data_IF_951228351690
#
_entry.id   IF_951228351690
#
_cell.length_a   1.000
_cell.length_b   1.000
_cell.length_c   1.000
_cell.angle_alpha   90.00
_cell.angle_beta   90.00
_cell.angle_gamma   90.00
#
_symmetry.space_group_name_H-M   'P 1'
#
loop_
_entity.id
_entity.type
_entity.pdbx_description
1 polymer ?
#
# COMPACT_ATOMS: atom_id res chain seq x y z
N UNK A 1 -6.31 13.87 27.76
CA UNK A 1 -5.25 12.79 27.80
C UNK A 1 -4.02 12.89 26.76
N UNK A 2 -2.85 12.87 27.79
CA UNK A 2 -1.59 12.75 26.94
C UNK A 2 -1.55 11.70 25.49
N UNK A 3 -1.45 12.00 24.56
CA UNK A 3 -1.58 11.18 23.20
C UNK A 3 -0.06 10.17 23.76
N UNK A 4 0.10 9.08 23.38
CA UNK A 4 1.04 8.15 23.73
C UNK A 4 2.27 8.29 22.52
N UNK A 5 3.41 8.69 22.90
CA UNK A 5 4.48 8.40 22.28
C UNK A 5 4.82 7.44 21.29
N UNK A 6 4.97 7.58 20.23
CA UNK A 6 5.43 6.32 19.15
C UNK A 6 6.92 5.82 19.23
N UNK A 7 7.43 7.06 20.06
CA UNK A 7 9.17 6.86 20.19
C UNK A 7 9.61 5.78 21.27
N UNK A 8 10.10 4.44 20.30
CA UNK A 8 10.35 3.74 21.72
C UNK A 8 11.45 3.27 21.89
N UNK A 9 12.32 4.08 22.48
CA UNK A 9 13.69 3.93 23.19
C UNK A 9 14.26 2.46 23.29
N UNK A 10 15.46 1.79 22.58
CA UNK A 10 15.65 0.30 22.97
C UNK A 10 15.05 -0.30 22.92
N UNK A 11 13.39 -0.43 22.12
CA UNK A 11 12.66 -1.40 21.83
C UNK A 11 13.23 -2.07 21.22
N UNK A 12 14.18 -2.51 20.26
CA UNK A 12 15.01 -3.61 19.07
C UNK A 12 15.94 -3.97 20.41
N UNK A 13 16.21 -3.84 22.00
CA UNK A 13 17.02 -4.39 22.84
C UNK A 13 16.33 -5.48 23.29
N UNK A 14 15.09 -4.93 23.30
CA UNK A 14 13.43 -6.10 24.62
C UNK A 14 13.14 -7.41 23.41
N UNK A 15 13.19 -8.41 24.09
CA UNK A 15 12.82 -9.77 24.71
C UNK A 15 11.58 -9.66 23.50
N UNK A 16 10.99 -10.52 22.55
CA UNK A 16 9.86 -10.53 21.97
C UNK A 16 8.23 -10.42 23.10
N UNK A 17 8.68 -10.65 23.96
CA UNK A 17 7.56 -11.00 24.70
C UNK A 17 7.30 -9.46 25.56
N UNK A 18 8.61 -8.82 25.55
CA UNK A 18 8.56 -7.56 26.48
C UNK A 18 8.30 -6.65 25.31
N UNK A 19 8.40 -6.56 24.42
CA UNK A 19 8.07 -5.62 23.06
C UNK A 19 6.55 -6.19 22.82
N UNK A 20 5.74 -7.49 22.84
CA UNK A 20 4.34 -7.98 23.27
C UNK A 20 3.89 -7.11 23.72
N UNK A 21 4.32 -7.00 25.64
CA UNK A 21 3.67 -6.03 26.50
C UNK A 21 3.96 -4.50 26.31
N UNK A 22 4.54 -4.19 25.47
CA UNK A 22 4.45 -2.64 25.05
C UNK A 22 3.51 -2.20 23.91
N UNK A 23 3.56 -3.38 22.83
CA UNK A 23 2.30 -3.10 22.18
C UNK A 23 0.97 -3.11 22.56
N UNK A 24 0.63 -4.23 23.65
CA UNK A 24 -0.49 -4.45 24.78
C UNK A 24 -0.94 -3.30 24.97
N UNK A 25 -0.17 -2.57 25.85
CA UNK A 25 -0.25 -1.42 26.66
C UNK A 25 -0.41 -0.29 25.41
N UNK A 26 0.13 -0.20 24.33
CA UNK A 26 -0.01 1.14 23.15
C UNK A 26 -1.55 1.33 22.07
N UNK A 27 -1.94 -0.37 22.61
CA UNK A 27 -3.15 -0.35 21.26
C UNK A 27 -4.39 -1.24 21.98
N UNK A 28 -3.98 -0.75 23.74
CA UNK A 28 -5.22 -1.49 24.79
C UNK A 28 -5.31 -2.80 24.42
N UNK A 29 -4.58 -3.97 24.24
CA UNK A 29 -5.08 -5.18 24.02
C UNK A 29 -5.80 -6.22 25.00
N UNK A 30 -6.88 -6.55 24.15
CA UNK A 30 -7.22 -7.46 25.53
C UNK A 30 -6.58 -9.37 25.45
N UNK A 31 -6.79 -9.98 26.01
CA UNK A 31 -6.46 -11.92 26.27
C UNK A 31 -6.96 -11.85 24.96
N UNK A 32 -7.93 -11.94 24.63
CA UNK A 32 -7.65 -12.08 22.67
C UNK A 32 -7.11 -11.62 21.58
N UNK A 33 -6.79 -10.64 21.81
CA UNK A 33 -5.37 -9.93 21.21
C UNK A 33 -4.09 -10.40 20.92
N UNK A 34 -4.06 -10.61 22.57
CA UNK A 34 -2.79 -11.44 22.70
C UNK A 34 -2.47 -12.55 22.23
N UNK A 35 -3.34 -13.21 22.79
CA UNK A 35 -3.42 -14.67 21.58
C UNK A 35 -3.66 -14.60 20.02
N UNK A 36 -3.99 -13.57 19.60
CA UNK A 36 -4.13 -13.25 18.24
C UNK A 36 -2.67 -13.15 17.79
N UNK A 37 -1.88 -12.29 18.67
CA UNK A 37 0.00 -12.40 18.31
C UNK A 37 0.30 -13.04 18.32
N UNK A 38 0.42 -13.89 19.13
CA UNK A 38 1.00 -15.55 18.98
C UNK A 38 0.73 -16.63 18.11
N UNK A 39 -0.63 -16.46 18.27
CA UNK A 39 -1.20 -17.92 17.33
C UNK A 39 -1.75 -17.69 15.70
N UNK A 40 -1.67 -16.44 15.23
CA UNK A 40 -1.50 -16.70 14.02
C UNK A 40 -2.62 -17.36 13.35
N UNK A 41 -3.02 -17.93 12.04
CA UNK A 41 -4.02 -18.04 11.26
C UNK A 41 -4.31 -19.33 11.92
N UNK A 42 -5.64 -19.92 12.37
CA UNK A 42 -5.77 -21.30 12.57
C UNK A 42 -5.91 -21.89 11.28
N UNK A 43 -5.53 -23.43 10.91
CA UNK A 43 -5.34 -24.01 9.30
C UNK A 43 -6.81 -24.24 9.36
N UNK A 44 -7.89 -24.55 9.96
CA UNK A 44 -9.51 -25.03 9.45
C UNK A 44 -9.91 -23.33 8.79
N UNK A 45 -9.45 -21.91 9.01
CA UNK A 45 -9.83 -20.83 8.61
C UNK A 45 -8.72 -20.93 7.35
N UNK A 46 -7.64 -21.03 7.52
CA UNK A 46 -7.30 -21.38 6.02
C UNK A 46 -7.25 -22.16 5.24
N UNK A 47 -8.13 -23.11 5.29
CA UNK A 47 -8.75 -24.27 4.41
C UNK A 47 -9.51 -23.79 3.89
N UNK A 48 -10.64 -22.59 4.69
CA UNK A 48 -11.28 -21.54 3.93
C UNK A 48 -11.16 -20.55 3.24
N UNK A 49 -9.90 -20.39 3.20
CA UNK A 49 -9.48 -19.30 2.86
C UNK A 49 -9.16 -19.73 1.02
N UNK A 50 -8.11 -20.59 0.81
CA UNK A 50 -7.58 -21.01 -0.50
C UNK A 50 -7.97 -22.26 -0.73
N UNK A 51 -7.79 -23.27 -1.50
CA UNK A 51 -7.85 -24.29 -2.34
C UNK A 51 -6.28 -25.17 -1.48
N UNK A 52 -6.61 -26.37 -1.55
CA UNK A 52 -5.15 -27.32 -1.47
C UNK A 52 -4.85 -26.78 -0.05
N UNK A 53 -5.25 -26.73 0.63
CA UNK A 53 -4.44 -26.59 2.21
C UNK A 53 -3.90 -27.56 2.48
N UNK A 54 -2.41 -27.48 2.85
CA UNK A 54 -1.75 -28.65 3.81
C UNK A 54 -0.99 -28.16 4.97
N UNK A 55 -1.25 -26.89 5.28
CA UNK A 55 -0.25 -26.43 6.35
C UNK A 55 -0.14 -24.62 6.06
N UNK A 56 0.69 -24.25 7.40
CA UNK A 56 0.51 -22.98 7.06
C UNK A 56 1.83 -22.41 7.14
N UNK A 57 2.12 -21.04 6.20
CA UNK A 57 3.27 -20.42 6.24
C UNK A 57 3.59 -19.31 7.03
N UNK A 58 4.50 -19.04 7.91
CA UNK A 58 4.82 -18.02 8.90
C UNK A 58 6.08 -17.47 8.43
N UNK A 59 5.73 -15.74 8.59
CA UNK A 59 6.46 -14.64 8.15
C UNK A 59 6.29 -13.73 9.72
N UNK A 60 7.41 -13.27 9.71
CA UNK A 60 7.95 -12.07 11.23
C UNK A 60 7.09 -11.34 10.87
N UNK A 61 6.33 -10.69 12.32
CA UNK A 61 5.03 -9.86 12.34
C UNK A 61 6.25 -8.68 13.28
N UNK A 62 6.18 -7.68 13.16
CA UNK A 62 7.75 -6.42 13.54
C UNK A 62 6.77 -5.42 14.04
N UNK A 63 7.11 -4.27 14.53
CA UNK A 63 6.55 -3.00 14.83
C UNK A 63 7.58 -2.25 14.19
N UNK A 64 7.32 -1.19 13.29
CA UNK A 64 8.19 0.22 12.98
C UNK A 64 7.44 1.34 13.81
N UNK A 65 8.84 1.70 14.69
CA UNK A 65 8.39 3.19 15.91
C UNK A 65 8.58 4.47 15.04
N UNK A 66 8.24 5.58 15.66
CA UNK A 66 8.81 6.68 15.66
C UNK A 66 7.57 7.67 14.44
N UNK A 67 6.75 6.93 14.01
CA UNK A 67 5.90 7.51 13.21
C UNK A 67 4.89 8.77 13.51
N UNK A 68 5.17 9.64 13.05
CA UNK A 68 4.01 11.09 12.97
C UNK A 68 3.56 11.20 11.98
N UNK A 69 2.12 10.91 11.79
CA UNK A 69 1.25 11.11 10.66
C UNK A 69 0.18 12.08 10.26
N UNK A 70 -0.16 12.91 9.99
CA UNK A 70 -1.19 14.13 10.60
C UNK A 70 -0.66 14.46 11.62
N UNK A 71 0.05 15.10 12.02
CA UNK A 71 0.14 14.94 14.06
C UNK A 71 -0.06 13.84 14.93
N UNK A 72 -0.31 12.54 14.58
CA UNK A 72 -0.68 11.51 15.14
C UNK A 72 0.19 10.58 15.01
N UNK A 73 1.09 10.19 16.73
CA UNK A 73 1.76 9.56 17.18
C UNK A 73 1.25 7.88 16.73
N UNK A 74 1.88 7.15 15.71
CA UNK A 74 1.88 5.33 15.32
C UNK A 74 2.72 4.31 15.39
N UNK A 75 1.91 3.94 15.98
CA UNK A 75 3.15 1.98 15.41
C UNK A 75 2.55 1.27 14.09
N UNK A 76 3.79 1.15 13.65
CA UNK A 76 3.33 0.57 12.20
C UNK A 76 3.54 -0.94 12.25
N UNK A 77 2.77 -1.58 12.24
CA UNK A 77 2.75 -3.41 11.80
C UNK A 77 2.99 -3.80 10.49
N UNK A 78 3.95 -4.72 10.72
CA UNK A 78 4.56 -5.10 9.50
C UNK A 78 5.21 -6.70 9.83
N UNK A 79 5.00 -7.12 8.08
CA UNK A 79 5.12 -8.98 8.20
C UNK A 79 6.37 -8.44 7.12
N UNK A 80 7.89 -9.14 7.38
CA UNK A 80 8.51 -9.18 6.43
C UNK A 80 9.81 -10.23 6.72
N UNK A 81 10.27 -10.62 5.81
CA UNK A 81 11.26 -11.51 6.05
C UNK A 81 12.57 -11.02 5.61
N UNK A 82 13.09 -9.81 5.26
CA UNK A 82 14.44 -9.02 4.68
C UNK A 82 14.49 -8.30 5.60
N UNK A 83 15.56 -8.75 5.94
CA UNK A 83 16.37 -7.57 7.12
C UNK A 83 16.58 -6.35 7.04
N UNK A 84 17.03 -5.83 8.49
CA UNK A 84 17.28 -4.05 8.30
C UNK A 84 15.94 -3.57 7.84
N UNK A 85 14.98 -3.76 7.23
CA UNK A 85 13.74 -3.36 6.20
C UNK A 85 12.99 -2.29 7.63
N UNK A 86 12.65 -2.87 8.78
CA UNK A 86 11.86 -2.26 9.67
C UNK A 86 13.02 -1.36 10.62
N UNK A 87 14.12 -1.63 10.81
CA UNK A 87 15.15 -1.00 11.62
C UNK A 87 14.99 0.11 10.62
N UNK A 88 15.51 0.69 9.41
CA UNK A 88 15.37 1.38 8.45
C UNK A 88 14.37 2.39 8.18
N UNK A 89 13.12 1.67 8.41
CA UNK A 89 11.90 2.30 8.14
C UNK A 89 12.17 3.18 9.89
N UNK A 90 12.00 2.44 10.51
CA UNK A 90 12.25 3.54 11.81
C UNK A 90 13.38 4.28 12.23
N UNK A 91 14.13 4.42 11.85
CA UNK A 91 15.05 5.30 11.51
C UNK A 91 14.96 6.56 10.76
N UNK A 92 14.83 6.13 9.11
CA UNK A 92 13.73 7.18 8.63
C UNK A 92 12.29 8.31 9.27
N UNK A 93 11.55 7.09 9.89
CA UNK A 93 10.56 7.61 10.29
C UNK A 93 10.68 8.64 11.70
N UNK A 94 12.07 8.56 12.75
CA UNK A 94 12.29 9.33 13.41
C UNK A 94 13.04 10.52 12.90
N UNK A 95 14.03 10.49 11.69
CA UNK A 95 14.51 11.62 11.27
C UNK A 95 13.26 12.46 10.50
N UNK A 96 12.47 11.78 10.09
CA UNK A 96 10.89 12.81 9.59
C UNK A 96 10.42 13.40 10.72
N UNK A 97 10.18 12.94 12.09
CA UNK A 97 10.04 13.68 13.23
C UNK A 97 10.32 15.01 13.03
N UNK A 98 12.06 15.51 12.89
CA UNK A 98 12.36 16.54 13.06
C UNK A 98 11.55 17.79 12.35
N UNK A 99 10.68 17.74 11.68
CA UNK A 99 10.28 18.41 10.46
C UNK A 99 8.94 17.94 10.84
N UNK A 100 8.59 17.39 12.07
CA UNK A 100 6.67 17.28 12.11
C UNK A 100 6.38 15.99 11.95
N UNK A 101 6.94 14.90 10.89
CA UNK A 101 6.24 13.91 10.47
C UNK A 101 6.20 13.91 8.98
N UNK A 102 4.80 13.50 8.55
CA UNK A 102 4.63 13.25 7.49
C UNK A 102 3.11 13.56 7.31
N UNK A 103 2.86 14.51 6.16
CA UNK A 103 1.42 14.80 6.21
C UNK A 103 0.55 14.26 4.56
N UNK A 104 -0.42 13.87 4.91
CA UNK A 104 -1.16 12.91 3.79
C UNK A 104 -2.47 12.90 3.44
N UNK A 105 -2.96 12.05 2.18
CA UNK A 105 -4.01 12.88 1.91
C UNK A 105 -4.59 11.49 0.92
N UNK A 106 -6.10 11.51 0.65
CA UNK A 106 -6.59 10.44 -0.63
C UNK A 106 -7.27 11.56 -1.47
N UNK A 107 -8.19 10.44 -2.19
CA UNK A 107 -9.26 10.42 -3.58
C UNK A 107 -10.04 9.76 -2.62
N UNK A 108 -10.98 10.50 -3.32
CA UNK A 108 -12.19 9.29 -3.11
C UNK A 108 -12.12 7.47 -3.29
N UNK A 109 -12.59 6.53 -2.63
CA UNK A 109 -12.05 5.25 -2.97
C UNK A 109 -13.06 4.64 -4.21
N UNK A 110 -12.34 5.17 -5.25
CA UNK A 110 -12.99 4.74 -6.70
C UNK A 110 -12.68 3.95 -7.51
N UNK A 111 -12.84 2.68 -7.43
CA UNK A 111 -12.52 1.89 -8.35
C UNK A 111 -13.03 1.92 -9.86
N UNK A 112 -12.57 1.13 -11.15
CA UNK A 112 -12.58 1.31 -12.34
C UNK A 112 -13.47 -0.35 -12.29
N UNK A 113 -14.10 -0.53 -12.78
CA UNK A 113 -14.23 -2.23 -13.40
C UNK A 113 -14.58 -1.71 -15.26
N UNK A 114 -14.63 -2.29 -16.09
CA UNK A 114 -14.19 -2.36 -17.28
C UNK A 114 -15.23 -3.38 -18.13
N UNK A 115 -15.81 -2.89 -18.60
CA UNK A 115 -16.88 -3.92 -19.57
C UNK A 115 -16.20 -3.63 -21.14
N UNK A 116 -15.31 -4.90 -21.40
CA UNK A 116 -14.70 -4.88 -23.03
C UNK A 116 -16.46 -5.37 -24.16
N UNK A 117 -16.58 -4.48 -25.00
CA UNK A 117 -17.05 -4.71 -26.00
C UNK A 117 -16.56 -5.05 -27.80
N UNK A 118 -16.89 -6.07 -28.00
CA UNK A 118 -16.31 -6.14 -29.29
C UNK A 118 -17.93 -6.58 -30.15
N UNK A 119 -17.33 -6.31 -31.61
CA UNK A 119 -17.99 -6.69 -32.64
C UNK A 119 -18.94 -5.49 -32.93
N UNK A 120 -18.96 -4.04 -32.09
CA UNK A 120 -19.72 -3.07 -32.18
C UNK A 120 -19.82 -2.59 -33.64
N UNK A 121 -20.73 -2.46 -34.56
CA UNK A 121 -20.67 -1.94 -35.67
C UNK A 121 -20.34 -0.37 -36.21
N UNK A 122 -21.03 0.35 -35.36
CA UNK A 122 -20.37 1.61 -35.33
C UNK A 122 -19.89 2.15 -33.64
N UNK A 123 -18.70 2.30 -33.64
CA UNK A 123 -18.28 2.35 -32.04
C UNK A 123 -18.86 4.21 -31.74
N UNK A 124 -19.41 5.14 -32.93
CA UNK A 124 -19.34 6.51 -32.85
C UNK A 124 -20.97 6.33 -31.82
N UNK A 125 -21.40 5.73 -33.06
CA UNK A 125 -23.25 5.59 -32.52
C UNK A 125 -23.19 4.97 -31.18
N UNK A 126 -22.40 4.09 -30.88
CA UNK A 126 -22.07 3.25 -29.39
C UNK A 126 -22.02 3.96 -28.62
N UNK A 127 -20.79 5.04 -28.87
CA UNK A 127 -20.41 5.82 -27.42
C UNK A 127 -22.15 6.96 -27.32
N UNK A 128 -22.02 7.67 -27.97
CA UNK A 128 -23.58 8.48 -28.14
C UNK A 128 -24.62 7.51 -27.36
N UNK A 129 -24.88 6.27 -27.64
CA UNK A 129 -26.33 5.85 -27.08
C UNK A 129 -26.19 5.60 -25.69
N UNK A 130 -24.63 4.99 -25.26
CA UNK A 130 -24.33 4.56 -24.03
C UNK A 130 -24.06 5.81 -23.19
N UNK A 131 -23.63 7.09 -23.83
CA UNK A 131 -23.75 8.50 -22.72
C UNK A 131 -25.25 9.23 -22.79
N UNK A 132 -25.85 8.59 -23.84
CA UNK A 132 -27.42 9.10 -23.70
C UNK A 132 -28.48 8.24 -23.09
N UNK A 133 -28.06 7.30 -21.88
CA UNK A 133 -28.30 6.39 -21.42
C UNK A 133 -27.50 6.01 -19.47
N UNK A 134 -26.61 6.88 -19.83
CA UNK A 134 -25.65 6.63 -19.07
C UNK A 134 -26.25 6.94 -17.20
N UNK A 135 -27.43 8.01 -17.35
CA UNK A 135 -27.71 7.38 -16.10
C UNK A 135 -29.03 6.79 -15.77
N UNK A 136 -29.47 6.38 -16.82
CA UNK A 136 -30.73 4.78 -16.57
C UNK A 136 -29.61 3.44 -16.26
N UNK A 137 -28.21 3.56 -16.94
CA UNK A 137 -27.36 2.67 -16.95
C UNK A 137 -27.30 2.30 -15.22
N UNK A 138 -26.54 3.62 -14.74
CA UNK A 138 -25.94 3.80 -13.81
C UNK A 138 -26.99 3.42 -12.14
N UNK A 139 -28.40 3.85 -12.33
CA UNK A 139 -29.73 4.03 -11.90
C UNK A 139 -30.00 2.19 -11.45
N UNK A 140 -29.77 1.75 -12.44
CA UNK A 140 -30.25 -0.02 -12.54
C UNK A 140 -28.83 -0.80 -11.70
N UNK A 141 -27.57 0.07 -11.68
CA UNK A 141 -26.52 -0.79 -10.65
C UNK A 141 -26.95 -0.47 -9.22
N UNK A 142 -27.79 0.54 -8.75
CA UNK A 142 -28.12 1.06 -7.34
C UNK A 142 -28.30 0.01 -6.44
N UNK A 143 -29.12 -0.92 -6.63
CA UNK A 143 -29.86 -2.22 -5.91
C UNK A 143 -28.69 -3.47 -5.89
N UNK A 144 -28.00 -3.38 -6.18
CA UNK A 144 -26.62 -4.70 -6.06
C UNK A 144 -25.72 -4.78 -5.01
N UNK A 145 -25.54 -3.07 -4.35
CA UNK A 145 -24.85 -3.36 -3.09
C UNK A 145 -25.46 -2.71 -2.11
N UNK A 146 -26.80 -2.97 -1.33
CA UNK A 146 -27.43 -1.84 -0.40
C UNK A 146 -26.78 -1.76 0.37
N UNK A 147 -25.40 -2.19 1.25
CA UNK A 147 -24.63 -1.70 2.22
C UNK A 147 -23.61 -1.02 1.57
N UNK A 148 -22.92 -0.73 0.72
CA UNK A 148 -22.41 0.26 -0.17
C UNK A 148 -23.10 1.38 -0.11
N UNK A 149 -24.17 1.50 -0.63
CA UNK A 149 -25.23 2.55 -1.07
C UNK A 149 -25.04 3.24 -0.02
N UNK A 150 -25.70 2.22 1.45
CA UNK A 150 -26.11 3.18 2.53
C UNK A 150 -25.02 3.67 3.07
N UNK A 151 -24.06 3.29 2.97
CA UNK A 151 -23.14 4.24 3.19
C UNK A 151 -22.50 5.48 2.38
N UNK A 152 -23.23 5.73 1.59
CA UNK A 152 -22.70 6.53 0.41
C UNK A 152 -22.03 6.34 -0.32
N UNK A 153 -21.56 5.16 -0.21
CA UNK A 153 -20.67 5.04 -2.12
C UNK A 153 -22.08 4.11 -2.90
N UNK A 154 -21.21 3.78 -4.12
CA UNK A 154 -21.92 2.91 -5.73
C UNK A 154 -21.40 3.56 -6.82
N UNK A 155 -22.00 3.29 -7.71
CA UNK A 155 -21.87 3.33 -9.09
C UNK A 155 -21.84 4.91 -9.27
N UNK A 156 -20.65 6.03 -10.07
CA UNK A 156 -20.71 7.20 -9.89
C UNK A 156 -20.41 7.51 -11.57
N UNK A 157 -20.22 6.53 -12.35
CA UNK A 157 -20.00 7.55 -14.01
C UNK A 157 -20.00 6.45 -14.56
N UNK A 158 -20.12 6.39 -15.90
CA UNK A 158 -19.21 5.51 -17.25
C UNK A 158 -18.53 6.30 -17.86
N UNK A 159 -17.48 6.07 -18.29
CA UNK A 159 -16.50 6.36 -19.25
C UNK A 159 -16.39 5.74 -20.54
N UNK A 160 -16.54 6.05 -21.77
CA UNK A 160 -16.73 5.31 -22.89
C UNK A 160 -15.04 5.29 -23.54
N UNK A 161 -14.02 4.09 -23.63
CA UNK A 161 -12.67 4.49 -24.25
C UNK A 161 -12.71 3.59 -25.75
N UNK A 162 -12.29 4.34 -26.85
CA UNK A 162 -11.87 3.30 -28.22
C UNK A 162 -10.58 2.88 -27.82
N UNK A 163 -10.64 1.69 -28.26
CA UNK A 163 -9.41 1.30 -28.39
C UNK A 163 -9.48 0.59 -29.98
N UNK A 164 -8.96 1.65 -31.14
CA UNK A 164 -9.42 1.44 -32.27
C UNK A 164 -8.22 0.44 -33.08
N UNK A 165 -7.05 0.85 -32.59
CA UNK A 165 -6.32 -0.17 -33.26
C UNK A 165 -5.29 -0.90 -32.18
N UNK A 166 -6.14 -2.23 -32.12
CA UNK A 166 -5.66 -3.71 -31.84
C UNK A 166 -5.03 -5.14 -32.49
N UNK A 167 -4.45 -5.88 -32.50
CA UNK A 167 -3.90 -6.99 -33.19
C UNK A 167 -5.49 -7.58 -33.29
N UNK A 168 -6.33 -7.49 -32.21
CA UNK A 168 -7.51 -8.17 -32.29
C UNK A 168 -8.67 -7.40 -33.11
N UNK A 169 -8.57 -6.83 -34.13
CA UNK A 169 -9.13 -5.77 -34.47
C UNK A 169 -10.09 -4.61 -33.68
N UNK A 170 -10.84 -3.24 -33.82
CA UNK A 170 -10.84 -2.24 -32.69
C UNK A 170 -12.31 -2.66 -31.46
N UNK A 171 -12.06 -1.86 -30.71
CA UNK A 171 -12.34 -2.25 -29.22
C UNK A 171 -13.09 -1.09 -28.89
N UNK A 172 -14.75 -1.12 -28.25
CA UNK A 172 -15.15 -0.24 -27.78
C UNK A 172 -14.52 -1.06 -25.67
N UNK A 173 -14.40 -0.12 -25.16
CA UNK A 173 -14.26 -0.36 -23.58
C UNK A 173 -14.84 0.61 -22.70
N UNK A 174 -15.95 -0.05 -21.92
CA UNK A 174 -16.83 1.24 -20.71
C UNK A 174 -16.17 0.91 -19.65
N UNK A 175 -16.08 1.88 -19.37
CA UNK A 175 -14.82 2.01 -17.20
C UNK A 175 -16.74 2.50 -16.43
N UNK A 176 -16.87 1.77 -15.58
CA UNK A 176 -17.46 1.61 -14.51
C UNK A 176 -16.70 2.44 -13.30
N UNK A 177 -16.60 3.67 -12.77
CA UNK A 177 -16.37 3.95 -11.94
C UNK A 177 -17.18 4.22 -10.61
N UNK A 178 -17.00 3.85 -9.82
CA UNK A 178 -17.74 2.96 -8.40
C UNK A 178 -16.81 3.59 -7.33
N UNK A 179 -17.70 3.68 -6.37
CA UNK A 179 -16.97 4.02 -4.87
C UNK A 179 -17.48 2.54 -4.15
N UNK A 180 -16.45 2.57 -3.15
CA UNK A 180 -16.34 1.19 -2.99
C UNK A 180 -16.65 1.20 -1.24
N UNK A 181 -16.03 1.90 -1.14
CA UNK A 181 -16.32 2.73 0.79
C UNK A 181 -14.77 1.96 1.08
N UNK A 182 -15.29 1.35 2.53
CA UNK A 182 -13.71 0.74 3.04
C UNK A 182 -13.71 -0.11 1.98
N UNK A 183 -14.17 -0.99 1.38
CA UNK A 183 -13.63 -2.57 1.20
C UNK A 183 -13.07 -1.91 -0.09
N UNK A 184 -11.87 -2.95 -0.60
CA UNK A 184 -11.18 -2.99 -2.01
C UNK A 184 -11.68 -2.95 -2.94
N UNK A 185 -13.02 -3.47 -3.02
CA UNK A 185 -13.92 -3.38 -4.11
C UNK A 185 -14.17 -4.40 -5.45
N UNK A 186 -12.96 -5.11 -5.71
CA UNK A 186 -13.10 -5.92 -6.56
C UNK A 186 -14.16 -6.77 -6.63
N UNK A 187 -15.15 -7.73 -5.96
CA UNK A 187 -16.25 -8.10 -6.01
C UNK A 187 -17.69 -7.51 -6.66
N UNK A 188 -17.36 -6.12 -6.05
CA UNK A 188 -18.28 -4.89 -5.98
C UNK A 188 -18.54 -4.26 -6.94
N UNK A 189 -17.58 -4.21 -7.74
CA UNK A 189 -17.27 -3.59 -9.12
C UNK A 189 -17.70 -5.16 -10.10
N UNK A 190 -17.03 -6.22 -10.21
CA UNK A 190 -16.82 -7.14 -11.08
C UNK A 190 -18.48 -7.65 -11.26
N UNK A 191 -19.55 -7.25 -10.00
CA UNK A 191 -20.58 -7.86 -9.99
C UNK A 191 -21.41 -6.72 -11.19
N UNK A 192 -21.13 -5.54 -10.39
CA UNK A 192 -21.70 -4.59 -11.18
C UNK A 192 -21.18 -4.44 -12.94
N UNK A 193 -19.95 -4.60 -13.45
CA UNK A 193 -20.06 -5.00 -14.42
C UNK A 193 -20.60 -5.98 -15.35
N UNK A 194 -20.65 -7.25 -14.81
CA UNK A 194 -21.22 -8.10 -15.30
C UNK A 194 -23.05 -7.87 -15.20
N UNK A 195 -23.29 -6.92 -14.33
CA UNK A 195 -24.62 -6.99 -14.31
C UNK A 195 -25.13 -5.70 -15.68
N UNK A 196 -24.61 -4.72 -15.64
CA UNK A 196 -24.19 -3.64 -17.01
C UNK A 196 -23.93 -4.16 -18.43
N UNK A 197 -23.79 -5.63 -18.57
CA UNK A 197 -22.93 -5.62 -19.61
C UNK A 197 -24.19 -6.18 -20.65
N UNK A 198 -25.28 -6.80 -20.76
CA UNK A 198 -26.57 -7.36 -21.31
C UNK A 198 -27.37 -5.65 -21.81
N UNK A 199 -26.90 -4.90 -21.16
CA UNK A 199 -27.58 -3.64 -21.61
C UNK A 199 -26.63 -2.64 -22.37
N UNK A 200 -25.27 -3.08 -22.03
CA UNK A 200 -24.50 -2.48 -23.17
C UNK A 200 -24.38 -3.15 -24.29
N UNK A 201 -24.79 -4.14 -24.24
CA UNK A 201 -24.46 -5.39 -25.89
C UNK A 201 -25.82 -4.88 -26.43
N UNK A 202 -27.28 -4.89 -25.85
CA UNK A 202 -28.42 -4.67 -26.23
C UNK A 202 -28.16 -2.76 -26.91
N UNK A 203 -27.53 -1.83 -26.57
CA UNK A 203 -27.27 -0.69 -26.98
C UNK A 203 -26.29 -0.97 -27.97
N UNK A 204 -25.56 -1.25 -27.68
CA UNK A 204 -24.31 -1.05 -28.67
C UNK A 204 -24.19 -2.11 -30.05
N UNK A 205 -25.00 -3.10 -30.18
CA UNK A 205 -25.45 -4.59 -30.80
C UNK A 205 -23.94 -5.34 -31.07
N UNK A 206 -23.01 -4.85 -29.83
CA UNK A 206 -21.49 -5.76 -30.07
C UNK A 206 -22.06 -6.52 -29.06
N UNK A 207 -20.62 -7.00 -28.84
CA UNK A 207 -20.81 -8.62 -27.84
C UNK A 207 -20.01 -8.26 -26.69
N UNK A 208 -20.32 -8.27 -25.22
CA UNK A 208 -19.10 -8.15 -23.56
C UNK A 208 -18.32 -10.03 -23.81
N UNK A 209 -17.15 -9.89 -23.80
CA UNK A 209 -16.48 -9.75 -23.58
C UNK A 209 -15.27 -10.30 -22.10
N UNK A 210 -14.58 -9.22 -21.53
CA UNK A 210 -14.53 -9.21 -20.14
C UNK A 210 -14.98 -8.02 -19.35
N UNK A 211 -15.47 -8.73 -18.17
CA UNK A 211 -16.40 -7.79 -17.12
C UNK A 211 -15.44 -8.22 -15.60
N UNK A 212 -14.53 -6.91 -15.55
CA UNK A 212 -13.30 -7.25 -14.62
C UNK A 212 -13.11 -5.61 -14.17
N UNK A 213 -12.63 -5.23 -12.72
CA UNK A 213 -11.71 -4.35 -12.27
C UNK A 213 -10.54 -3.88 -13.27
N UNK A 214 -10.09 -2.63 -12.90
CA UNK A 214 -8.98 -2.60 -13.81
C UNK A 214 -7.98 -2.36 -12.16
N UNK A 215 -6.60 -3.24 -12.27
CA UNK A 215 -6.23 -2.75 -11.12
C UNK A 215 -5.36 -1.66 -11.09
N UNK A 216 -4.78 -0.69 -12.22
CA UNK A 216 -4.68 0.32 -12.63
C UNK A 216 -5.90 1.64 -11.88
N UNK A 217 -6.09 1.39 -10.56
CA UNK A 217 -6.88 2.44 -9.60
C UNK A 217 -6.34 3.63 -9.46
N UNK A 218 -6.03 4.15 -10.59
CA UNK A 218 -5.59 5.83 -10.91
C UNK A 218 -6.58 6.37 -10.29
N UNK A 219 -7.95 6.85 -9.97
CA UNK A 219 -9.09 6.85 -9.43
C UNK A 219 -8.90 6.97 -7.90
N UNK A 220 -8.47 5.88 -7.19
CA UNK A 220 -8.10 5.43 -5.97
C UNK A 220 -6.62 6.13 -5.46
N UNK A 221 -6.27 7.26 -5.22
CA UNK A 221 -4.89 7.51 -4.96
C UNK A 221 -4.75 7.90 -3.55
N UNK A 222 -3.40 7.76 -3.06
CA UNK A 222 -3.10 8.54 -2.08
C UNK A 222 -1.93 8.70 -2.21
N UNK A 223 -1.63 9.86 -0.74
CA UNK A 223 0.22 10.72 -0.81
C UNK A 223 0.59 10.99 0.19
N UNK A 224 1.99 11.08 0.21
CA UNK A 224 2.29 11.10 1.50
C UNK A 224 3.26 12.49 0.51
N UNK A 225 3.82 13.30 2.04
CA UNK A 225 4.78 14.31 2.08
C UNK A 225 5.57 14.55 3.25
N UNK A 226 6.81 14.76 3.12
CA UNK A 226 7.72 15.01 4.24
C UNK A 226 8.47 16.44 4.28
N UNK A 227 8.66 16.91 5.52
CA UNK A 227 10.11 18.31 5.48
C UNK A 227 10.79 17.62 6.57
N UNK A 228 12.19 17.74 6.05
CA UNK A 228 13.10 17.35 7.06
C UNK A 228 14.45 18.45 7.01
N UNK A 229 14.66 19.20 8.33
CA UNK A 229 16.04 19.74 7.86
C UNK A 229 16.93 19.24 7.70
N UNK A 230 17.55 19.94 7.19
CA UNK A 230 19.32 19.46 6.60
C UNK A 230 19.65 18.74 7.56
N UNK A 231 20.01 19.44 9.13
CA UNK A 231 20.61 19.57 10.06
C UNK A 231 20.43 18.07 10.42
N UNK A 232 19.27 17.74 10.70
CA UNK A 232 18.76 16.48 11.40
C UNK A 232 19.54 15.35 10.59
N UNK A 233 19.90 15.22 9.62
CA UNK A 233 20.87 14.32 8.34
C UNK A 233 22.23 14.14 9.66
N UNK A 234 22.81 15.28 9.66
CA UNK A 234 24.11 15.56 10.39
C UNK A 234 24.62 14.61 11.51
N UNK A 235 25.51 13.93 11.36
CA UNK A 235 26.21 12.69 12.79
C UNK A 235 27.60 12.76 12.68
N UNK A 236 28.13 13.59 13.72
CA UNK A 236 29.71 13.20 13.70
C UNK A 236 30.06 13.68 12.21
N UNK A 237 30.97 13.09 11.44
CA UNK A 237 31.59 13.91 10.12
C UNK A 237 30.27 14.49 9.17
N UNK A 238 29.50 13.78 9.13
CA UNK A 238 28.33 13.17 7.83
C UNK A 238 27.76 14.97 7.81
N UNK A 239 28.05 15.85 6.90
CA UNK A 239 27.24 17.07 6.90
C UNK A 239 26.12 16.75 5.71
N UNK A 240 25.16 17.26 6.80
CA UNK A 240 23.93 16.94 6.35
C UNK A 240 23.54 17.41 5.08
N UNK A 241 23.78 18.59 4.62
CA UNK A 241 23.74 19.48 3.69
C UNK A 241 24.00 19.03 2.40
N UNK A 242 25.05 17.98 2.51
CA UNK A 242 25.55 16.46 1.24
C UNK A 242 25.00 15.36 1.11
N UNK A 243 24.31 15.19 2.58
CA UNK A 243 23.68 14.06 2.32
C UNK A 243 21.67 14.24 1.51
N UNK A 244 21.53 15.48 2.18
CA UNK A 244 20.38 16.03 1.15
C UNK A 244 20.44 15.97 -0.24
N UNK A 245 21.47 16.51 -0.92
CA UNK A 245 21.83 16.93 -1.87
C UNK A 245 21.81 15.30 -2.22
N UNK A 246 22.77 14.20 -2.38
CA UNK A 246 22.98 13.02 -2.43
C UNK A 246 21.74 12.22 -2.83
N UNK A 247 20.57 12.30 -1.88
CA UNK A 247 19.67 11.79 -2.06
C UNK A 247 18.93 12.13 -3.32
N UNK A 248 18.80 14.17 -3.37
CA UNK A 248 18.28 14.59 -4.98
C UNK A 248 18.93 14.09 -5.61
N UNK A 249 20.13 13.63 -6.00
CA UNK A 249 20.87 13.46 -7.11
C UNK A 249 20.53 11.79 -6.73
N UNK A 250 20.38 10.83 -6.33
CA UNK A 250 20.11 9.53 -6.42
C UNK A 250 18.71 9.22 -6.87
N UNK A 251 17.64 10.04 -6.38
CA UNK A 251 16.41 9.99 -6.77
C UNK A 251 16.45 10.96 -8.68
N UNK A 252 17.07 11.70 -8.69
CA UNK A 252 17.52 11.90 -10.44
C UNK A 252 17.94 10.96 -10.94
N UNK A 253 19.03 10.43 -10.63
CA UNK A 253 19.38 8.79 -11.60
C UNK A 253 18.31 8.07 -11.61
N UNK A 254 17.51 7.52 -10.45
CA UNK A 254 16.44 6.83 -10.41
C UNK A 254 15.09 7.29 -11.56
N UNK A 255 15.18 8.54 -11.70
CA UNK A 255 14.16 9.30 -12.32
C UNK A 255 14.88 8.96 -14.18
N UNK A 256 15.53 9.28 -14.35
CA UNK A 256 16.32 9.28 -15.78
C UNK A 256 16.45 7.83 -15.86
N UNK A 257 17.07 6.18 -15.32
CA UNK A 257 16.94 5.44 -15.78
C UNK A 257 15.96 4.38 -15.21
N UNK A 258 15.35 3.82 -15.93
CA UNK A 258 14.37 2.55 -15.65
C UNK A 258 15.16 1.19 -15.00
N UNK A 259 16.04 0.80 -15.10
CA UNK A 259 17.60 -0.11 -14.29
C UNK A 259 17.16 0.79 -12.79
N UNK A 260 17.31 1.63 -12.57
CA UNK A 260 17.30 2.53 -11.21
C UNK A 260 15.92 2.88 -10.15
N UNK A 261 15.26 3.32 -11.62
CA UNK A 261 13.82 3.15 -11.39
C UNK A 261 13.37 2.03 -10.35
N UNK A 262 13.39 1.00 -11.40
CA UNK A 262 12.83 -0.67 -10.57
C UNK A 262 13.63 -0.89 -9.20
N UNK A 263 14.66 -0.48 -9.11
CA UNK A 263 15.47 -0.90 -7.44
C UNK A 263 14.44 0.54 -6.79
N UNK A 264 14.45 1.76 -6.99
CA UNK A 264 13.70 2.65 -6.16
C UNK A 264 12.71 2.65 -6.26
N UNK A 265 11.88 2.07 -6.80
CA UNK A 265 10.11 1.69 -6.58
C UNK A 265 9.98 0.29 -5.62
N UNK A 266 11.02 -0.62 -5.93
CA UNK A 266 11.44 -1.98 -5.04
C UNK A 266 11.26 -1.52 -3.54
N UNK A 267 12.25 -0.53 -3.36
CA UNK A 267 12.64 -0.12 -2.28
C UNK A 267 11.39 0.50 -1.41
N UNK A 268 10.42 0.86 -2.26
CA UNK A 268 8.84 1.86 -1.38
C UNK A 268 8.32 0.14 -1.15
N UNK A 269 8.12 -0.40 -2.23
CA UNK A 269 7.11 -1.80 -1.65
C UNK A 269 7.44 -2.36 -0.31
N UNK A 270 8.95 -2.65 0.08
CA UNK A 270 9.52 -3.33 1.05
C UNK A 270 8.70 -2.54 2.25
N UNK A 271 8.66 -1.58 2.17
CA UNK A 271 7.68 -0.80 3.38
C UNK A 271 6.44 -0.71 3.07
N UNK A 272 5.14 -0.89 1.97
CA UNK A 272 4.22 -0.79 2.01
C UNK A 272 3.68 -2.51 1.88
N UNK A 273 4.33 -3.17 1.29
CA UNK A 273 4.00 -4.41 1.42
C UNK A 273 3.74 -5.47 2.29
N UNK A 274 4.94 -5.27 2.98
CA UNK A 274 5.25 -5.16 4.51
C UNK A 274 3.33 -5.27 6.04
N UNK A 275 3.27 -3.73 5.25
CA UNK A 275 1.81 -3.12 6.12
C UNK A 275 0.60 -4.05 4.98
N UNK A 276 1.10 -3.89 4.28
CA UNK A 276 0.08 -4.71 3.31
C UNK A 276 -0.59 -6.22 4.11
N UNK A 277 0.45 -7.05 4.18
CA UNK A 277 0.25 -8.28 4.62
C UNK A 277 -0.11 -8.25 6.26
N UNK A 278 0.47 -7.33 6.55
CA UNK A 278 0.10 -7.23 8.11
C UNK A 278 -1.40 -6.90 8.37
N UNK A 279 -1.58 -6.26 7.43
CA UNK A 279 -3.18 -6.01 7.83
C UNK A 279 -4.17 -6.54 6.29
N UNK A 280 -4.15 -7.77 6.16
CA UNK A 280 -4.40 -8.75 4.97
C UNK A 280 -4.73 -7.88 4.05
N UNK A 281 -4.04 -7.10 3.70
CA UNK A 281 -4.24 -6.56 2.03
C UNK A 281 -3.83 -7.06 0.87
N UNK A 282 -4.56 -7.43 -0.17
CA UNK A 282 -3.77 -7.43 -1.34
C UNK A 282 -2.55 -7.09 -1.93
N UNK A 283 -1.69 -7.12 -1.41
CA UNK A 283 -0.53 -6.82 -2.29
C UNK A 283 0.07 -6.90 -3.72
N UNK A 284 -0.39 -7.62 -4.42
CA UNK A 284 -0.36 -8.02 -5.80
C UNK A 284 -0.90 -7.07 -6.66
N UNK A 285 -2.37 -6.68 -5.87
CA UNK A 285 -3.21 -5.40 -6.65
C UNK A 285 -2.61 -4.10 -6.11
N UNK A 286 -2.19 -4.02 -4.99
CA UNK A 286 -1.15 -2.68 -4.24
C UNK A 286 -0.14 -2.60 -5.60
N UNK A 287 0.98 -3.60 -5.93
CA UNK A 287 2.35 -3.17 -6.93
C UNK A 287 1.77 -2.92 -8.27
N UNK A 288 0.67 -4.13 -8.34
CA UNK A 288 0.50 -4.04 -9.89
C UNK A 288 0.31 -2.29 -10.66
N UNK A 289 -1.18 -2.31 -9.67
CA UNK A 289 -1.67 -0.61 -9.76
C UNK A 289 -0.16 0.45 -9.50
N UNK A 290 0.63 0.66 -9.07
CA UNK A 290 1.57 1.56 -8.71
C UNK A 290 2.55 1.68 -9.67
N UNK A 291 3.15 0.40 -10.03
CA UNK A 291 4.28 -0.31 -10.67
C UNK A 291 3.73 0.05 -12.12
N UNK A 292 2.25 -0.11 -12.86
CA UNK A 292 1.70 0.48 -13.96
C UNK A 292 1.51 2.11 -13.70
N UNK A 293 1.23 2.74 -12.63
CA UNK A 293 1.36 4.03 -12.71
C UNK A 293 2.89 4.74 -12.82
N UNK A 294 3.55 4.02 -12.37
CA UNK A 294 5.28 4.55 -12.52
C UNK A 294 5.37 4.69 -14.15
N UNK A 295 4.86 4.19 -14.68
CA UNK A 295 5.37 4.24 -16.81
C UNK A 295 4.00 4.52 -16.99
N UNK A 296 3.03 5.42 -16.45
CA UNK A 296 2.24 6.53 -17.08
C UNK A 296 2.42 7.25 -18.28
N UNK A 297 2.99 7.70 -18.57
CA UNK A 297 3.90 8.71 -19.12
C UNK A 297 5.23 8.06 -20.26
N UNK A 298 4.64 6.96 -20.34
CA UNK A 298 4.98 5.92 -20.93
C UNK A 298 6.73 5.29 -21.13
N UNK A 299 7.05 5.77 -19.94
CA UNK A 299 8.40 5.54 -19.07
C UNK A 299 8.38 5.03 -18.26
N UNK A 300 9.03 4.15 -17.20
CA UNK A 300 8.55 3.50 -15.94
C UNK A 300 9.31 4.62 -15.51
N UNK A 301 9.31 5.36 -14.02
CA UNK A 301 10.35 6.32 -13.41
C UNK A 301 9.98 6.20 -11.71
N UNK A 302 10.59 6.91 -11.28
CA UNK A 302 10.22 7.13 -10.00
C UNK A 302 9.05 7.71 -9.47
N UNK A 303 8.49 6.74 -8.27
CA UNK A 303 6.93 7.02 -7.75
C UNK A 303 7.23 8.11 -6.43
N UNK A 304 7.97 8.64 -6.03
CA UNK A 304 9.08 9.54 -5.23
C UNK A 304 9.43 10.70 -5.97
N UNK A 305 9.61 12.04 -5.65
CA UNK A 305 9.96 13.35 -5.56
C UNK A 305 10.49 13.61 -4.52
N UNK A 306 12.10 14.11 -4.69
CA UNK A 306 12.98 14.78 -3.60
C UNK A 306 13.80 15.95 -4.01
N UNK A 307 13.40 16.68 -3.38
CA UNK A 307 14.14 18.18 -3.43
C UNK A 307 14.31 18.92 -2.33
N UNK A 308 15.58 19.66 -2.54
CA UNK A 308 15.81 20.62 -1.21
C UNK A 308 15.09 21.78 -1.37
N UNK A 309 14.30 22.35 -0.26
CA UNK A 309 13.65 23.54 -0.09
C UNK A 309 14.08 24.37 0.79
N UNK A 310 15.10 25.43 1.04
CA UNK A 310 15.73 26.41 1.81
C UNK A 310 16.44 25.20 2.57
N UNK A 311 16.26 25.68 3.80
CA UNK A 311 17.17 24.29 4.59
C UNK A 311 16.46 22.90 5.25
N UNK A 312 15.87 22.74 4.11
CA UNK A 312 14.90 21.70 4.43
C UNK A 312 14.97 20.41 3.43
N UNK A 313 15.35 18.85 3.46
CA UNK A 313 14.95 18.03 1.93
C UNK A 313 13.43 17.87 2.52
N UNK A 314 12.75 17.88 1.11
CA UNK A 314 11.25 17.46 0.58
C UNK A 314 11.43 16.10 0.22
N UNK A 315 10.02 15.50 0.53
CA UNK A 315 9.52 14.43 -0.11
C UNK A 315 8.37 13.87 -0.38
N UNK A 316 7.89 13.96 -1.78
CA UNK A 316 6.66 13.33 -1.88
C UNK A 316 6.69 11.74 -2.75
N UNK A 317 5.41 11.57 -2.18
CA UNK A 317 5.22 9.94 -2.94
C UNK A 317 3.27 10.10 -3.41
N UNK A 318 3.07 9.52 -4.30
CA UNK A 318 1.61 9.67 -4.80
C UNK A 318 1.30 8.33 -5.80
N UNK A 319 0.35 7.44 -4.99
CA UNK A 319 -0.01 6.35 -5.91
C UNK A 319 -1.06 5.82 -6.06
N UNK A 320 -2.14 4.91 -6.87
CA UNK A 320 -2.65 4.15 -6.87
C UNK A 320 -2.82 3.25 -5.20
N UNK A 321 -3.18 3.11 -4.60
CA UNK A 321 -3.48 2.97 -3.21
C UNK A 321 -5.35 1.84 -3.05
N UNK A 322 -5.82 0.62 -3.93
CA UNK A 322 -6.72 0.11 -3.59
C UNK A 322 -6.49 -0.60 -2.18
N UNK A 323 -7.26 -0.27 -1.15
CA UNK A 323 -6.92 -1.20 0.46
C UNK A 323 -8.45 -1.17 0.34
N UNK A 324 -8.54 -2.55 1.39
CA UNK A 324 -9.72 -2.44 2.42
C UNK A 324 -10.01 -2.85 3.99
N UNK A 325 -10.45 -1.81 4.89
CA UNK A 325 -11.00 -2.37 6.34
C UNK A 325 -11.96 -3.40 6.37
N UNK A 326 -12.80 -3.57 5.01
CA UNK A 326 -14.03 -4.49 5.44
C UNK A 326 -13.99 -5.99 4.29
N UNK A 327 -13.85 -6.98 4.82
CA UNK A 327 -14.51 -8.13 3.56
C UNK A 327 -12.41 -8.27 3.63
N UNK A 328 -12.78 -9.76 2.47
CA UNK A 328 -11.10 -10.30 2.70
C UNK A 328 -10.71 -10.98 3.42
N UNK A 329 -9.26 -11.14 3.60
CA UNK A 329 -8.48 -11.78 4.78
C UNK A 329 -8.36 -10.79 6.23
N UNK A 330 -9.43 -9.84 6.22
CA UNK A 330 -9.24 -9.39 7.44
C UNK A 330 -10.60 -9.18 7.98
N UNK A 331 -11.61 -10.33 7.55
CA UNK A 331 -12.62 -10.68 8.71
C UNK A 331 -11.58 -12.04 9.22
N UNK A 332 -11.05 -12.93 9.02
CA UNK A 332 -10.81 -14.50 9.34
C UNK A 332 -9.33 -14.43 9.73
N UNK A 333 -8.38 -13.34 9.31
CA UNK A 333 -7.30 -13.45 9.95
C UNK A 333 -7.28 -12.67 11.55
N UNK A 334 -6.58 -13.10 13.01
CA UNK A 334 -6.98 -12.77 13.65
C UNK A 334 -5.94 -11.37 13.98
N UNK A 335 -4.42 -12.08 13.49
CA UNK A 335 -3.51 -11.24 13.38
C UNK A 335 -3.39 -9.60 12.61
N UNK A 336 -4.59 -9.97 11.35
CA UNK A 336 -4.93 -8.88 10.35
C UNK A 336 -5.45 -7.65 11.10
N UNK A 337 -6.62 -8.48 11.54
CA UNK A 337 -7.58 -7.71 12.35
C UNK A 337 -7.03 -6.51 13.95
N UNK A 338 -5.78 -7.42 14.37
CA UNK A 338 -5.03 -7.03 15.75
C UNK A 338 -3.96 -5.61 14.91
N UNK A 339 -3.72 -5.88 13.66
CA UNK A 339 -3.04 -4.78 13.01
C UNK A 339 -3.58 -3.63 13.18
N UNK A 340 -4.63 -4.07 12.77
CA UNK A 340 -5.41 -2.62 12.18
C UNK A 340 -6.46 -1.93 13.29
N UNK A 341 -6.52 -2.55 14.60
CA UNK A 341 -6.61 -2.19 15.84
C UNK A 341 -5.68 -1.49 16.16
N UNK A 342 -4.05 -2.19 16.08
CA UNK A 342 -2.80 -1.24 16.26
C UNK A 342 -2.30 0.26 15.84
N UNK A 343 -3.10 -0.22 14.26
CA UNK A 343 -3.12 1.43 13.68
C UNK A 343 -4.47 2.39 14.07
N UNK A 344 -5.16 2.25 15.00
CA UNK A 344 -6.50 2.84 15.50
C UNK A 344 -7.45 3.09 14.60
N UNK A 345 -7.37 1.70 14.06
CA UNK A 345 -9.25 1.34 13.30
C UNK A 345 -9.48 2.17 12.46
N UNK A 346 -8.50 2.29 11.42
CA UNK A 346 -8.61 3.13 10.51
C UNK A 346 -9.28 2.61 9.16
N UNK A 347 -10.23 3.60 8.53
CA UNK A 347 -11.09 3.23 7.53
C UNK A 347 -9.87 3.46 5.97
N UNK A 348 -10.67 2.84 4.97
CA UNK A 348 -9.62 2.44 3.72
C UNK A 348 -8.81 3.42 3.36
N UNK A 349 -9.28 4.83 3.34
CA UNK A 349 -8.44 5.93 2.90
C UNK A 349 -7.56 6.09 4.00
N UNK A 350 -7.77 5.94 5.33
CA UNK A 350 -7.02 6.17 6.44
C UNK A 350 -5.63 5.50 6.19
N UNK A 351 -6.36 4.16 6.03
CA UNK A 351 -5.08 2.83 5.84
C UNK A 351 -4.43 3.42 4.32
N UNK A 352 -4.69 3.69 3.08
CA UNK A 352 -4.03 4.20 2.32
C UNK A 352 -2.50 5.11 2.67
N UNK A 353 -3.16 6.25 3.12
CA UNK A 353 -2.67 7.09 3.70
C UNK A 353 -1.20 6.90 4.25
N UNK A 354 -1.82 6.31 5.65
CA UNK A 354 -0.66 4.98 6.50
C UNK A 354 0.53 4.49 5.55
N UNK A 355 -0.20 3.66 4.57
CA UNK A 355 0.69 2.93 3.68
C UNK A 355 1.66 4.11 2.89
N UNK A 356 1.37 4.79 2.47
CA UNK A 356 1.63 5.99 1.30
C UNK A 356 3.04 6.83 1.95
N UNK A 357 2.63 6.93 3.53
CA UNK A 357 3.75 7.40 4.21
C UNK A 357 4.89 6.51 4.66
N UNK A 358 4.21 5.51 4.92
CA UNK A 358 5.45 4.32 5.01
C UNK A 358 6.45 4.26 4.12
N UNK A 359 5.83 4.10 2.52
CA UNK A 359 6.53 3.46 1.32
C UNK A 359 7.61 4.95 1.33
N UNK A 360 6.96 6.21 1.07
CA UNK A 360 7.75 7.22 1.68
C UNK A 360 9.13 7.37 2.20
N UNK A 361 9.18 6.82 3.73
CA UNK A 361 9.90 6.51 4.71
C UNK A 361 10.67 5.45 4.23
N UNK A 362 9.94 4.46 3.68
CA UNK A 362 11.10 2.92 3.14
C UNK A 362 12.23 3.29 2.26
N UNK A 363 11.51 4.35 1.44
CA UNK A 363 12.21 5.47 -0.22
C UNK A 363 13.59 6.42 0.67
N UNK A 364 13.14 7.15 1.76
CA UNK A 364 14.00 8.09 2.46
C UNK A 364 15.28 7.27 2.97
N UNK A 365 14.56 5.87 3.49
CA UNK A 365 16.03 4.94 4.26
C UNK A 365 16.60 4.16 3.70
N UNK A 366 16.06 3.83 2.24
CA UNK A 366 17.23 3.37 1.47
C UNK A 366 18.22 4.68 0.51
N UNK A 367 17.80 5.49 0.36
CA UNK A 367 18.47 6.72 -0.26
C UNK A 367 19.55 7.09 0.68
N UNK A 368 19.04 7.20 1.59
CA UNK A 368 19.98 7.98 2.73
C UNK A 368 21.05 6.95 2.70
N UNK A 369 20.64 5.84 3.19
CA UNK A 369 21.66 4.48 3.35
C UNK A 369 22.73 4.18 1.52
N UNK A 370 22.00 4.01 0.98
CA UNK A 370 23.14 4.43 -0.40
C UNK A 370 24.14 5.86 -0.57
N UNK A 371 23.49 6.91 -0.31
CA UNK A 371 24.28 8.02 -0.27
C UNK A 371 24.93 8.20 0.81
N UNK A 372 25.15 8.07 2.14
CA UNK A 372 25.91 7.80 3.23
C UNK A 372 27.30 6.94 3.58
N UNK A 373 26.90 5.11 3.15
CA UNK A 373 27.76 4.28 3.71
C UNK A 373 28.06 3.20 2.58
N UNK A 374 26.77 2.74 1.55
CA UNK A 374 26.67 1.85 1.00
C UNK A 374 26.02 0.65 1.59
N UNK A 375 25.28 -0.04 1.36
CA UNK A 375 23.58 -1.21 2.05
C UNK A 375 24.98 -2.17 2.76
N UNK A 376 25.62 -2.44 1.84
CA UNK A 376 26.41 -4.15 2.45
C UNK A 376 27.04 -3.89 3.97
N UNK A 377 27.33 -2.56 4.20
CA UNK A 377 27.94 -2.76 5.60
C UNK A 377 26.99 -2.37 6.98
N UNK A 378 25.75 -2.14 6.36
CA UNK A 378 24.33 -2.26 7.20
C UNK A 378 24.15 -3.43 7.47
N UNK A 379 23.82 -4.28 6.14
CA UNK A 379 23.50 -5.10 6.01
C UNK A 379 24.80 -6.32 6.91
N UNK A 380 25.99 -6.12 6.80
CA UNK A 380 27.04 -7.02 6.90
C UNK A 380 26.76 -6.94 8.60
N UNK A 381 26.83 -6.35 9.24
CA UNK A 381 26.65 -5.94 11.01
C UNK A 381 25.18 -6.42 11.32
N UNK A 382 24.10 -6.64 10.70
CA UNK A 382 23.13 -7.63 11.53
C UNK A 382 23.41 -9.14 11.24
N UNK A 383 23.97 -8.78 9.88
CA UNK A 383 24.49 -10.51 9.86
C UNK A 383 25.20 -11.49 10.69
N UNK A 384 25.99 -10.57 11.05
CA UNK A 384 26.98 -10.73 11.85
C UNK A 384 26.42 -11.37 13.41
N UNK A 385 25.65 -10.21 14.20
CA UNK A 385 25.19 -10.66 15.17
C UNK A 385 23.99 -11.30 15.30
N UNK A 386 23.01 -11.86 13.95
CA UNK A 386 22.57 -13.65 13.43
C UNK A 386 23.41 -14.69 14.05
N UNK A 387 24.84 -14.45 13.10
CA UNK A 387 25.41 -15.55 13.46
C UNK A 387 25.84 -15.79 14.98
N UNK A 388 26.30 -14.86 15.45
CA UNK A 388 26.49 -14.99 16.90
C UNK A 388 24.75 -15.15 17.53
N UNK A 389 24.04 -15.14 17.31
CA UNK A 389 22.79 -15.54 18.35
C UNK A 389 22.60 -16.99 18.19
N UNK A 390 22.96 -17.37 16.97
CA UNK A 390 22.83 -18.62 16.16
C UNK A 390 23.22 -19.84 16.96
N UNK A 391 24.89 -18.86 16.80
CA UNK A 391 25.83 -20.17 17.42
C UNK A 391 25.79 -19.90 18.93
N UNK A 392 25.05 -19.12 19.50
CA UNK A 392 24.78 -19.36 21.34
C UNK A 392 23.49 -20.03 21.75
N UNK A 393 22.40 -19.98 20.64
CA UNK A 393 21.17 -21.40 20.99
C UNK A 393 21.86 -22.63 20.94
N UNK A 394 22.97 -22.89 19.26
CA UNK A 394 22.78 -24.12 19.39
C UNK A 394 24.06 -24.58 20.60
N UNK A 395 24.67 -23.76 20.81
CA UNK A 395 25.61 -24.44 22.37
C UNK A 395 25.33 -24.55 23.23
N UNK A 396 23.74 -24.03 23.56
CA UNK A 396 22.59 -23.98 24.43
C UNK A 396 22.10 -25.54 24.50
N UNK A 397 21.65 -25.85 23.75
CA UNK A 397 20.66 -27.28 23.04
C UNK A 397 21.62 -28.24 22.99
N UNK A 398 22.95 -28.01 22.96
CA UNK A 398 24.08 -29.14 23.09
C UNK A 398 24.00 -29.85 24.53
N UNK A 399 23.93 -28.82 24.92
CA UNK A 399 24.19 -29.20 27.04
C UNK A 399 22.88 -29.61 27.67
#
# INVERSE_FOLDING_TARGET
MNEPSSRLKGFYRLSPQERAEVLARWADLDASDRAALQGGLALADADLLVENVVGLYSLPFAIAPNFIIDGREMLIPMVIEEPSVVAALANAARLARAGGGFSTGSTAPVMIGQIQLLDVPDAVSATEAIEAQKEALLAELEPLHPTIRRLGGGPLDLQVRRLDETPAGPMLVVHLLMDTRDAMGANAVNTAAEALAPRLEALTQGRALLRILSNLSDRRRAWASCRIPVNAFSQGDLDGGRVARGIVEANAFAWADPYRAATHNKGIFNGIDAVALATGQDWRAIEAGAHAYAARDGRYRTLTQWQVEEDSLVGRLEIPLAVGTVGGLTRYHPTARLALKILGQPNARRLAEILVAVGLAQNLAALRALVTEGIQRGHMALHARRRQKYSEQAQESSR
#
